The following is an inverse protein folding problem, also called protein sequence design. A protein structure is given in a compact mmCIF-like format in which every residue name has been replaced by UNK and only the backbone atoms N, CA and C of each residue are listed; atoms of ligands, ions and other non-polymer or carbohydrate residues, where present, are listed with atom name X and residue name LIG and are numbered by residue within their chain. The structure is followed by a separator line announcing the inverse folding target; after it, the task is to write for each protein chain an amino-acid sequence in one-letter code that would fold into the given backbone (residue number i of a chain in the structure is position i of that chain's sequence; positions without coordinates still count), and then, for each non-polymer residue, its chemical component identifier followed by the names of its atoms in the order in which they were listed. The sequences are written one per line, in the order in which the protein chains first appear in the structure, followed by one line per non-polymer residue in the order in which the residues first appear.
data_IF_819638279399
#
_entry.id   IF_819638279399
#
_cell.length_a   1.000
_cell.length_b   1.000
_cell.length_c   1.000
_cell.angle_alpha   90.00
_cell.angle_beta   90.00
_cell.angle_gamma   90.00
#
_symmetry.space_group_name_H-M   'P 1'
#
loop_
_entity.id
_entity.type
_entity.pdbx_description
1 polymer ?
#
# COMPACT_ATOMS: atom_id res chain seq x y z
N UNK A 1 -7.03 -2.85 -0.86
CA UNK A 1 -6.19 -2.36 0.18
C UNK A 1 -6.85 -1.12 0.76
N UNK A 2 -6.57 -1.09 2.22
CA UNK A 2 -7.45 -0.16 3.06
C UNK A 2 -7.94 1.17 1.98
N UNK A 3 -7.41 1.87 1.46
CA UNK A 3 -6.94 3.30 0.52
C UNK A 3 -8.51 3.40 -0.13
N UNK A 4 -8.81 1.74 -0.83
CA UNK A 4 -9.92 1.82 -1.06
C UNK A 4 -11.29 2.43 -0.45
N UNK A 5 -10.95 2.38 0.62
CA UNK A 5 -12.23 2.38 1.78
C UNK A 5 -12.53 3.32 1.99
N UNK A 6 -11.05 4.41 1.92
CA UNK A 6 -11.52 6.07 2.49
C UNK A 6 -11.80 6.83 1.09
N UNK A 7 -12.98 7.64 1.60
CA UNK A 7 -13.00 8.41 0.42
C UNK A 7 -12.05 9.44 -0.12
N UNK A 8 -12.34 9.65 -1.23
CA UNK A 8 -11.17 10.72 -1.80
C UNK A 8 -11.18 12.13 -0.69
N UNK A 9 -13.11 12.21 -0.64
CA UNK A 9 -13.74 13.45 -0.21
C UNK A 9 -13.15 13.24 1.17
N UNK A 10 -12.57 12.51 2.40
CA UNK A 10 -12.74 12.32 3.42
C UNK A 10 -10.70 12.80 3.50
N UNK A 11 -10.26 11.73 2.77
CA UNK A 11 -8.60 11.81 2.87
C UNK A 11 -8.47 13.75 2.42
N UNK A 12 -8.81 14.17 1.55
CA UNK A 12 -8.41 15.72 1.25
C UNK A 12 -8.98 16.49 2.62
N UNK A 13 -9.96 16.19 3.27
CA UNK A 13 -10.15 17.20 3.98
C UNK A 13 -9.46 16.98 5.20
N UNK A 14 -9.11 15.72 5.80
CA UNK A 14 -8.49 15.38 6.68
C UNK A 14 -6.64 15.75 6.33
N UNK A 15 -6.37 15.66 5.43
CA UNK A 15 -5.25 15.90 4.72
C UNK A 15 -4.98 17.22 5.19
N UNK A 16 -5.68 17.71 4.38
CA UNK A 16 -5.53 19.42 4.71
C UNK A 16 -5.67 19.84 6.26
N UNK A 17 -6.69 19.58 6.96
CA UNK A 17 -6.65 19.67 8.19
C UNK A 17 -5.33 19.76 9.06
N UNK A 18 -4.85 17.84 8.76
CA UNK A 18 -3.39 18.05 9.70
C UNK A 18 -2.10 18.49 8.85
N UNK A 19 -2.21 18.54 7.81
CA UNK A 19 -0.61 18.60 6.99
C UNK A 19 -0.87 20.13 6.15
N UNK A 20 -1.86 20.89 6.42
CA UNK A 20 -2.12 22.04 5.58
C UNK A 20 -2.29 22.09 3.99
N UNK A 21 -2.86 22.90 3.13
CA UNK A 21 -3.11 22.44 1.97
C UNK A 21 -1.60 22.32 1.30
N UNK A 22 -0.55 23.00 1.65
CA UNK A 22 0.53 22.87 0.75
C UNK A 22 0.72 21.57 0.72
N UNK A 23 1.09 20.63 2.09
CA UNK A 23 1.83 19.01 1.73
C UNK A 23 1.71 18.70 0.82
N UNK A 24 2.82 18.16 0.55
CA UNK A 24 2.86 16.65 -0.52
C UNK A 24 1.58 15.50 -0.06
N UNK A 25 0.50 15.14 -1.19
CA UNK A 25 -0.01 14.03 -0.74
C UNK A 25 1.02 12.62 -0.81
N UNK A 26 1.54 12.26 0.22
CA UNK A 26 2.39 11.11 0.19
C UNK A 26 1.35 9.70 0.46
N UNK A 27 -0.09 9.78 0.73
CA UNK A 27 -0.27 8.45 1.01
C UNK A 27 -1.55 8.75 0.45
N UNK A 28 -1.48 9.17 -1.38
CA UNK A 28 -3.11 9.32 -1.68
C UNK A 28 -3.96 8.11 -1.55
N UNK A 29 -5.40 8.26 -1.32
CA UNK A 29 -6.18 6.81 -1.01
C UNK A 29 -7.08 6.90 -2.44
N UNK A 30 -6.60 7.36 -3.67
CA UNK A 30 -7.66 6.86 -4.70
C UNK A 30 -6.39 6.65 -5.77
N UNK A 31 -5.90 5.21 -5.28
CA UNK A 31 -5.38 4.47 -6.33
C UNK A 31 -6.22 3.25 -7.07
N UNK A 32 -6.57 3.55 -8.73
CA UNK A 32 -7.47 3.15 -9.09
C UNK A 32 -6.60 1.61 -9.50
N UNK A 33 -5.40 1.56 -9.34
CA UNK A 33 -4.49 0.10 -9.69
C UNK A 33 -4.44 -0.36 -8.39
N UNK A 34 -4.86 -0.69 -7.36
CA UNK A 34 -4.24 -1.31 -5.87
C UNK A 34 -4.98 -2.40 -5.04
N UNK A 35 -5.17 -2.83 -6.26
CA UNK A 35 -5.81 -4.76 -5.82
C UNK A 35 -4.53 -5.46 -6.55
N UNK A 36 -4.61 -6.50 -5.71
CA UNK A 36 -4.20 -7.74 -7.03
C UNK A 36 -4.96 -8.10 -8.10
N UNK A 37 -5.83 -8.34 -8.37
CA UNK A 37 -6.70 -8.50 -9.93
C UNK A 37 -6.76 -7.01 -10.12
N UNK A 38 -6.52 -5.81 -9.84
CA UNK A 38 -6.84 -4.50 -10.70
C UNK A 38 -5.32 -4.51 -11.48
N UNK A 39 -3.87 -4.75 -10.80
CA UNK A 39 -2.77 -5.03 -11.42
C UNK A 39 -2.95 -6.23 -12.20
N UNK A 40 -2.94 -7.26 -11.91
CA UNK A 40 -2.73 -8.07 -13.10
C UNK A 40 -3.86 -7.69 -13.54
N UNK A 41 -4.95 -7.49 -14.08
CA UNK A 41 -5.47 -6.84 -15.16
C UNK A 41 -4.97 -5.71 -15.94
N UNK A 42 -4.18 -5.10 -15.05
CA UNK A 42 -3.52 -4.12 -15.74
C UNK A 42 -2.57 -4.46 -16.46
N UNK A 43 -1.63 -5.19 -15.96
CA UNK A 43 -0.23 -5.71 -16.63
C UNK A 43 -0.53 -6.91 -18.32
N UNK A 44 -1.67 -7.42 -17.41
CA UNK A 44 -2.27 -8.57 -18.89
C UNK A 44 -2.81 -7.38 -20.14
N UNK A 45 -3.36 -5.82 -19.81
CA UNK A 45 -3.92 -5.23 -20.79
C UNK A 45 -2.77 -4.50 -21.20
N UNK A 46 -1.42 -4.82 -21.14
CA UNK A 46 -0.28 -3.48 -21.48
C UNK A 46 0.71 -5.06 -22.33
N UNK A 47 0.06 -6.20 -22.26
CA UNK A 47 0.88 -7.06 -22.66
C UNK A 47 2.19 -7.78 -21.87
N UNK A 48 2.27 -7.81 -20.46
CA UNK A 48 2.76 -8.20 -19.43
C UNK A 48 2.27 -9.34 -18.70
N UNK A 49 3.09 -10.21 -18.15
CA UNK A 49 2.88 -11.73 -17.48
C UNK A 49 2.85 -11.28 -16.12
N UNK A 50 2.13 -11.53 -15.70
CA UNK A 50 2.12 -11.42 -14.10
C UNK A 50 3.11 -12.43 -12.91
N UNK A 51 4.32 -12.63 -13.10
CA UNK A 51 4.83 -13.94 -12.59
C UNK A 51 4.79 -13.71 -10.73
N UNK A 52 4.78 -13.10 -10.24
CA UNK A 52 5.22 -12.83 -8.90
C UNK A 52 4.07 -11.91 -8.47
N UNK A 53 3.36 -11.58 -7.32
CA UNK A 53 2.92 -10.25 -6.60
C UNK A 53 1.94 -10.86 -5.13
N UNK A 54 2.92 -9.91 -4.93
CA UNK A 54 2.75 -10.31 -2.81
C UNK A 54 2.59 -8.90 -2.39
N UNK A 55 1.70 -8.87 -1.35
CA UNK A 55 1.83 -7.15 -0.53
C UNK A 55 2.68 -7.58 0.95
N UNK A 56 3.51 -6.31 1.51
CA UNK A 56 4.05 -6.19 2.57
C UNK A 56 3.71 -5.50 3.42
N UNK A 57 3.92 -5.58 4.62
CA UNK A 57 3.64 -4.66 5.92
C UNK A 57 4.57 -3.98 5.37
N UNK A 58 4.92 -2.67 5.33
CA UNK A 58 5.74 -1.57 5.58
C UNK A 58 6.03 -1.20 6.68
N UNK A 59 7.25 -1.80 7.12
CA UNK A 59 7.93 -1.21 8.58
C UNK A 59 7.67 -0.15 9.20
N UNK A 60 6.94 0.17 9.95
CA UNK A 60 6.92 1.53 10.59
C UNK A 60 8.02 1.89 11.27
N UNK A 61 9.05 2.27 10.31
CA UNK A 61 10.33 3.07 10.52
C UNK A 61 10.05 3.84 11.07
N UNK A 62 9.46 4.81 11.25
CA UNK A 62 8.91 5.84 12.39
C UNK A 62 9.24 5.80 13.64
N UNK A 63 8.60 4.63 13.94
CA UNK A 63 8.44 3.87 15.19
C UNK A 63 9.81 3.24 16.19
N UNK A 64 11.14 3.96 15.27
CA UNK A 64 12.02 2.97 15.93
C UNK A 64 13.16 3.79 16.38
N UNK A 65 12.67 5.41 16.80
CA UNK A 65 13.35 5.89 17.77
C UNK A 65 13.28 5.60 19.16
N UNK A 66 12.81 4.55 19.87
CA UNK A 66 12.84 4.58 21.52
C UNK A 66 12.79 3.37 21.55
N UNK A 67 12.78 2.38 22.86
CA UNK A 67 13.03 0.91 23.27
C UNK A 67 11.14 0.88 23.17
N UNK A 68 10.27 1.71 23.73
CA UNK A 68 9.08 2.02 23.98
C UNK A 68 8.45 1.75 22.24
N UNK A 69 8.35 3.09 21.65
CA UNK A 69 8.00 2.71 20.28
C UNK A 69 8.16 1.57 19.19
N UNK A 70 9.37 1.06 19.27
CA UNK A 70 10.35 0.03 18.64
C UNK A 70 9.17 -1.37 19.07
N UNK A 71 9.04 -1.44 20.31
CA UNK A 71 8.34 -2.29 20.68
C UNK A 71 6.35 -2.56 19.99
N UNK A 72 6.35 -1.23 19.98
CA UNK A 72 4.70 -1.10 19.29
C UNK A 72 5.02 -1.18 18.10
N UNK A 73 6.11 -1.10 17.32
CA UNK A 73 6.25 -0.89 15.79
C UNK A 73 6.59 -2.63 16.08
N UNK A 74 6.99 -3.48 16.62
CA UNK A 74 6.84 -4.61 16.62
C UNK A 74 5.26 -5.74 16.84
N UNK A 75 4.54 -5.14 17.73
CA UNK A 75 3.32 -5.23 17.97
C UNK A 75 2.47 -5.69 17.01
N UNK A 76 2.31 -4.21 16.45
CA UNK A 76 1.70 -3.74 15.24
C UNK A 76 2.16 -4.85 13.82
N UNK A 77 3.20 -4.59 13.97
CA UNK A 77 3.47 -5.64 12.91
C UNK A 77 3.19 -7.06 12.71
N UNK A 78 3.46 -7.77 13.72
CA UNK A 78 2.83 -8.93 14.48
C UNK A 78 1.12 -9.27 14.03
N UNK A 79 0.88 -7.83 14.72
CA UNK A 79 -1.43 -8.23 14.02
C UNK A 79 -1.23 -7.51 12.59
N UNK A 80 -0.61 -7.18 11.96
CA UNK A 80 -1.02 -6.44 10.40
C UNK A 80 -0.12 -7.79 10.14
N UNK A 81 0.52 -8.64 9.94
CA UNK A 81 0.77 -9.85 9.58
C UNK A 81 0.37 -10.73 9.80
N UNK A 82 -0.89 -11.21 10.34
CA UNK A 82 -2.16 -11.85 10.31
C UNK A 82 -3.19 -11.82 8.78
N UNK A 83 -3.95 -13.00 8.58
CA UNK A 83 -4.44 -12.75 7.50
C UNK A 83 -5.54 -11.92 7.10
N UNK A 84 -6.43 -11.50 8.92
CA UNK A 84 -7.23 -10.95 8.41
C UNK A 84 -6.88 -9.35 8.22
N UNK A 85 -5.14 -8.96 8.72
CA UNK A 85 -4.82 -8.06 8.13
C UNK A 85 -4.08 -7.36 6.47
N UNK A 86 -4.24 -8.47 5.80
CA UNK A 86 -4.04 -8.31 4.62
C UNK A 86 -3.73 -7.14 3.75
N UNK A 87 -4.99 -6.70 4.12
CA UNK A 87 -5.55 -5.40 3.24
C UNK A 87 -5.10 -4.07 3.66
N UNK A 88 -3.86 -4.43 4.80
CA UNK A 88 -3.48 -3.06 5.50
C UNK A 88 -1.98 -3.04 5.46
N UNK A 89 -1.74 -3.66 4.14
CA UNK A 89 0.24 -4.35 3.49
C UNK A 89 0.09 -3.20 2.51
N UNK A 90 1.00 -2.24 2.67
CA UNK A 90 0.86 -0.56 2.26
C UNK A 90 1.95 -1.09 0.88
N UNK A 91 2.51 -1.68 1.10
CA UNK A 91 3.70 -2.33 0.23
C UNK A 91 3.49 -3.36 -0.59
N UNK A 92 3.41 -3.55 -1.76
CA UNK A 92 3.27 -4.25 -3.06
C UNK A 92 4.65 -4.85 -3.83
N UNK A 93 5.16 -6.41 -4.01
CA UNK A 93 5.82 -6.44 -5.05
C UNK A 93 5.33 -7.50 -6.33
N UNK A 94 5.41 -6.88 -7.20
CA UNK A 94 5.09 -7.25 -8.26
C UNK A 94 6.47 -7.53 -9.20
N UNK A 95 6.40 -8.92 -10.01
CA UNK A 95 7.10 -9.14 -10.70
C UNK A 95 6.64 -9.17 -11.90
N UNK A 96 6.63 -8.28 -13.20
CA UNK A 96 6.06 -8.86 -14.25
C UNK A 96 7.29 -9.18 -15.58
N UNK A 97 6.92 -10.07 -16.47
CA UNK A 97 7.42 -10.60 -17.74
C UNK A 97 7.12 -10.17 -18.54
N UNK A 98 8.06 -9.30 -19.46
CA UNK A 98 7.47 -9.05 -20.48
C UNK A 98 7.57 -10.10 -21.39
N UNK A 99 6.53 -10.88 -22.38
CA UNK A 99 6.70 -11.78 -23.55
C UNK A 99 7.38 -11.16 -24.20
N UNK A 100 8.50 -12.34 -25.07
CA UNK A 100 9.15 -11.86 -26.25
C UNK A 100 8.70 -11.81 -27.55
N UNK A 101 8.55 -11.09 -28.10
CA UNK A 101 7.71 -10.88 -29.62
C UNK A 101 8.73 -12.02 -30.40
N UNK A 102 7.80 -12.73 -30.95
CA UNK A 102 8.10 -14.01 -31.78
C UNK A 102 7.78 -12.94 -33.01
#
# INVERSE_FOLDING_TARGET
MLSSVTSQGFHVALRRLVWGPEGADNAPTFYRINTVKAIKAAAERNGFVCEYLDSYSSAYAYFRMSRATFFIACVANKIMSLWSFRAMRLTLLCVLRKPASE
#
